data_IF_562909829789
#
_entry.id   IF_562909829789
#
_cell.length_a   1.000
_cell.length_b   1.000
_cell.length_c   1.000
_cell.angle_alpha   90.00
_cell.angle_beta   90.00
_cell.angle_gamma   90.00
#
_symmetry.space_group_name_H-M   'P 1'
#
loop_
_entity.id
_entity.type
_entity.pdbx_description
1 polymer ?
#
# COMPACT_ATOMS: atom_id res chain seq x y z
N UNK A 1 -35.82 27.44 -82.43
CA UNK A 1 -34.95 28.41 -81.40
C UNK A 1 -35.52 28.56 -80.26
N UNK A 2 -34.76 27.14 -79.54
CA UNK A 2 -33.66 27.20 -78.30
C UNK A 2 -34.09 27.78 -77.17
N UNK A 3 -33.61 27.78 -76.12
CA UNK A 3 -33.32 26.86 -74.87
C UNK A 3 -33.06 26.68 -73.83
N UNK A 4 -33.29 26.07 -72.89
CA UNK A 4 -32.84 26.10 -71.44
C UNK A 4 -33.73 27.20 -70.73
N UNK A 5 -33.73 26.92 -69.52
CA UNK A 5 -33.35 26.10 -68.72
C UNK A 5 -34.32 25.56 -66.87
N UNK A 6 -33.91 24.20 -66.86
CA UNK A 6 -34.12 23.79 -65.55
C UNK A 6 -35.28 24.54 -64.85
N UNK A 7 -36.18 23.05 -64.33
CA UNK A 7 -37.20 23.11 -63.53
C UNK A 7 -36.82 22.29 -62.91
N UNK A 8 -37.48 21.99 -61.65
CA UNK A 8 -38.01 21.71 -60.77
C UNK A 8 -36.78 21.71 -59.12
N UNK A 9 -37.64 22.29 -58.50
CA UNK A 9 -37.94 22.44 -56.64
C UNK A 9 -38.68 21.84 -56.20
N UNK A 10 -38.52 21.08 -55.01
CA UNK A 10 -39.98 20.65 -53.64
C UNK A 10 -40.48 19.17 -54.52
N UNK A 11 -39.91 17.90 -53.52
CA UNK A 11 -40.58 18.08 -51.82
C UNK A 11 -41.39 17.21 -52.23
N UNK A 12 -41.82 15.62 -51.76
CA UNK A 12 -42.44 15.44 -50.39
C UNK A 12 -42.11 14.11 -50.20
N UNK A 13 -41.55 14.07 -48.75
CA UNK A 13 -42.02 13.28 -48.08
C UNK A 13 -41.73 11.46 -47.82
N UNK A 14 -41.41 10.96 -47.19
CA UNK A 14 -41.62 9.39 -46.87
C UNK A 14 -39.87 8.99 -45.84
N UNK A 15 -39.89 8.81 -44.60
CA UNK A 15 -40.54 8.22 -43.64
C UNK A 15 -39.35 7.19 -43.16
N UNK A 16 -38.86 6.96 -42.25
CA UNK A 16 -38.17 5.74 -40.99
C UNK A 16 -36.67 5.48 -40.73
N UNK A 17 -36.43 6.21 -40.08
CA UNK A 17 -35.53 4.82 -38.98
C UNK A 17 -35.04 3.52 -39.18
N UNK A 18 -34.13 3.79 -38.94
CA UNK A 18 -32.86 3.19 -37.60
C UNK A 18 -31.31 3.73 -37.39
N UNK A 19 -31.01 3.71 -36.59
CA UNK A 19 -29.86 3.95 -35.98
C UNK A 19 -29.48 2.62 -35.81
N UNK A 20 -28.56 2.08 -36.57
CA UNK A 20 -27.80 0.80 -36.57
C UNK A 20 -26.38 1.10 -36.26
N UNK A 21 -25.91 0.73 -35.46
CA UNK A 21 -24.95 0.75 -34.57
C UNK A 21 -23.59 0.14 -35.61
N UNK A 22 -22.14 0.75 -35.87
CA UNK A 22 -21.28 -0.07 -36.33
C UNK A 22 -19.70 0.86 -35.58
N UNK A 23 -19.98 -0.14 -34.23
CA UNK A 23 -18.44 0.03 -33.60
C UNK A 23 -17.69 -1.08 -34.49
N UNK A 24 -16.92 -1.02 -35.54
CA UNK A 24 -16.32 -1.58 -36.11
C UNK A 24 -15.37 -1.23 -36.97
N UNK A 25 -13.94 -0.77 -36.72
CA UNK A 25 -12.81 -0.67 -37.92
C UNK A 25 -12.59 0.66 -38.11
N UNK A 26 -11.87 1.42 -37.40
CA UNK A 26 -10.96 2.07 -36.95
C UNK A 26 -9.63 1.39 -36.94
N UNK A 27 -9.07 0.88 -38.44
CA UNK A 27 -8.06 0.43 -37.85
C UNK A 27 -6.65 1.66 -38.29
N UNK A 28 -6.64 2.17 -36.92
CA UNK A 28 -5.49 3.07 -36.58
C UNK A 28 -4.11 2.61 -37.14
N UNK A 29 -3.95 2.66 -38.33
CA UNK A 29 -2.76 2.86 -39.54
C UNK A 29 -2.01 3.94 -38.93
N UNK A 30 -0.94 3.22 -37.78
CA UNK A 30 -0.23 3.80 -36.59
C UNK A 30 1.07 3.65 -37.66
N UNK A 31 1.46 5.21 -38.15
CA UNK A 31 3.22 5.11 -38.98
C UNK A 31 3.96 4.09 -38.38
N UNK A 32 4.77 3.17 -38.82
CA UNK A 32 5.43 2.67 -38.20
C UNK A 32 7.03 2.88 -37.69
N UNK A 33 7.02 3.58 -36.78
CA UNK A 33 8.17 4.11 -35.70
C UNK A 33 8.58 2.26 -35.65
N UNK A 34 10.32 2.46 -35.72
CA UNK A 34 10.86 1.22 -35.56
C UNK A 34 11.51 1.19 -34.12
N UNK A 35 10.64 0.61 -33.47
CA UNK A 35 10.63 0.74 -31.79
C UNK A 35 11.10 -0.57 -31.84
N UNK A 36 12.64 -0.52 -31.33
CA UNK A 36 13.29 -1.78 -30.72
C UNK A 36 12.76 -2.12 -29.36
N UNK A 37 11.99 -3.47 -29.52
CA UNK A 37 11.30 -4.16 -28.28
C UNK A 37 12.65 -5.04 -27.78
N UNK A 38 13.24 -3.99 -26.84
CA UNK A 38 13.92 -4.77 -25.99
C UNK A 38 13.19 -5.43 -24.94
N UNK A 39 13.19 -6.81 -24.29
CA UNK A 39 12.83 -8.06 -24.16
C UNK A 39 14.49 -8.53 -22.98
N UNK A 40 13.69 -8.16 -21.60
CA UNK A 40 14.73 -8.48 -20.41
C UNK A 40 14.27 -9.92 -20.00
N UNK A 41 15.39 -11.17 -20.37
CA UNK A 41 14.92 -12.43 -20.09
C UNK A 41 15.66 -12.58 -18.54
N UNK A 42 14.86 -13.12 -17.53
CA UNK A 42 15.31 -13.76 -16.64
C UNK A 42 14.63 -13.71 -15.04
N UNK A 43 15.48 -13.72 -14.06
CA UNK A 43 14.67 -13.73 -13.03
C UNK A 43 14.99 -12.68 -12.12
N UNK A 44 13.38 -12.47 -11.18
CA UNK A 44 13.81 -11.01 -10.48
C UNK A 44 14.82 -11.19 -9.07
N UNK A 45 16.00 -10.19 -8.85
CA UNK A 45 16.60 -10.92 -7.75
C UNK A 45 15.59 -10.46 -6.21
N UNK A 46 15.93 -11.33 -5.15
CA UNK A 46 15.28 -11.26 -3.73
C UNK A 46 15.02 -9.98 -3.57
N UNK A 47 16.10 -9.19 -3.79
CA UNK A 47 15.92 -7.90 -3.27
C UNK A 47 15.41 -6.61 -4.35
N UNK A 48 14.60 -7.31 -5.44
CA UNK A 48 13.76 -6.55 -6.40
C UNK A 48 12.15 -6.70 -5.45
N UNK A 49 12.08 -7.91 -4.48
CA UNK A 49 10.74 -8.13 -4.37
C UNK A 49 10.88 -7.81 -3.01
N UNK A 50 11.83 -7.35 -2.24
CA UNK A 50 12.31 -6.76 -1.02
C UNK A 50 11.73 -5.09 -0.87
N UNK A 51 12.23 -4.75 -1.93
CA UNK A 51 11.91 -3.28 -2.22
C UNK A 51 10.84 -3.02 -2.71
N UNK A 52 9.99 -4.05 -3.71
CA UNK A 52 8.36 -3.32 -3.75
C UNK A 52 8.02 -3.99 -2.39
N UNK A 53 8.18 -4.75 -1.55
CA UNK A 53 7.33 -4.45 -0.20
C UNK A 53 7.30 -3.85 0.71
N UNK A 54 9.00 -3.34 0.50
CA UNK A 54 9.03 -1.69 1.30
C UNK A 54 8.05 -0.80 1.10
N UNK A 55 8.34 -0.39 -0.57
CA UNK A 55 7.98 0.58 -1.15
C UNK A 55 6.35 0.54 -1.03
N UNK A 56 5.14 -0.49 -1.33
CA UNK A 56 4.03 -1.17 -0.85
C UNK A 56 3.36 -0.87 0.53
N UNK A 57 4.56 -1.27 1.33
CA UNK A 57 3.99 -0.98 2.76
C UNK A 57 4.20 0.32 3.30
N UNK A 58 5.29 1.21 2.54
CA UNK A 58 5.16 2.60 3.31
C UNK A 58 3.71 3.45 2.40
N UNK A 59 3.67 3.16 1.53
CA UNK A 59 2.08 3.62 0.66
C UNK A 59 1.00 3.29 1.39
N UNK A 60 0.86 1.74 2.17
CA UNK A 60 -0.16 1.68 2.52
C UNK A 60 -0.21 2.51 3.68
N UNK A 61 1.02 2.47 4.68
CA UNK A 61 1.03 3.26 5.85
C UNK A 61 0.82 5.02 5.50
N UNK A 62 1.30 5.45 4.74
CA UNK A 62 0.87 6.99 4.28
C UNK A 62 -0.32 6.95 4.30
N UNK A 63 -0.95 6.12 3.13
CA UNK A 63 -2.03 6.40 3.06
C UNK A 63 -3.72 6.41 4.14
N UNK A 64 -2.99 5.12 5.10
CA UNK A 64 -3.59 4.98 6.31
C UNK A 64 -3.51 6.60 7.24
N UNK A 65 -2.41 6.78 7.36
CA UNK A 65 -2.39 8.50 8.44
C UNK A 65 -2.58 9.43 7.46
N UNK A 66 -2.75 9.60 6.26
CA UNK A 66 -3.45 10.50 5.48
C UNK A 66 -5.16 10.99 5.83
N UNK A 67 -6.04 9.61 5.95
CA UNK A 67 -7.81 9.72 5.89
C UNK A 67 -7.73 9.72 7.74
N UNK A 68 -6.87 9.25 9.02
CA UNK A 68 -6.87 9.17 10.29
C UNK A 68 -6.46 10.27 10.65
N UNK A 69 -7.47 11.15 11.22
CA UNK A 69 -7.31 12.61 11.91
C UNK A 69 -6.49 12.48 13.01
N UNK A 70 -6.68 11.40 13.81
CA UNK A 70 -5.77 11.23 15.07
C UNK A 70 -5.19 10.68 15.13
N UNK A 71 -3.74 11.86 15.41
CA UNK A 71 -2.38 11.57 15.31
C UNK A 71 -1.99 10.32 16.27
N UNK A 72 -3.04 10.45 17.63
CA UNK A 72 -2.16 8.91 18.34
C UNK A 72 -2.59 7.37 17.40
N UNK A 73 -3.06 7.67 16.51
CA UNK A 73 -3.50 6.03 15.80
C UNK A 73 -2.18 6.05 14.48
N UNK A 74 -1.56 7.13 14.17
CA UNK A 74 -1.16 7.14 12.90
C UNK A 74 0.10 6.12 13.40
N UNK A 75 1.07 5.75 12.14
CA UNK A 75 2.15 5.15 11.92
C UNK A 75 3.03 6.13 11.98
N UNK A 76 4.05 5.95 12.86
CA UNK A 76 5.39 6.68 12.55
C UNK A 76 6.55 5.63 12.47
N UNK A 77 7.35 5.91 11.18
CA UNK A 77 8.49 4.84 10.77
C UNK A 77 10.05 5.73 11.02
N UNK A 78 10.63 5.23 11.96
CA UNK A 78 11.91 5.51 12.36
C UNK A 78 13.15 4.87 12.03
N UNK A 79 14.25 5.28 11.44
CA UNK A 79 15.48 4.38 11.03
C UNK A 79 16.05 4.48 12.75
N UNK A 80 16.41 2.97 13.55
CA UNK A 80 16.39 2.55 13.90
C UNK A 80 18.17 1.37 13.86
N UNK A 81 19.02 1.59 14.98
CA UNK A 81 19.79 0.87 14.78
C UNK A 81 19.61 -0.80 15.21
N UNK A 82 19.94 -1.67 14.31
CA UNK A 82 19.54 -3.18 14.94
C UNK A 82 20.17 -3.86 15.90
N UNK A 83 19.89 -3.64 16.80
CA UNK A 83 20.72 -4.82 18.24
C UNK A 83 21.40 -5.35 17.59
N UNK A 84 23.01 -5.27 18.25
CA UNK A 84 24.44 -5.84 18.10
C UNK A 84 24.74 -5.28 16.41
N UNK A 85 24.47 -4.59 15.79
CA UNK A 85 24.69 -4.16 14.22
C UNK A 85 24.92 -2.60 14.50
N UNK A 86 25.69 -2.60 12.72
CA UNK A 86 26.12 -1.06 12.87
C UNK A 86 25.15 -0.95 11.75
N UNK A 87 24.24 -1.81 10.95
CA UNK A 87 22.91 -1.50 10.30
C UNK A 87 22.11 -0.68 10.76
N UNK A 88 21.63 0.02 10.00
CA UNK A 88 20.13 0.68 10.34
C UNK A 88 19.35 0.50 9.91
N UNK A 89 17.89 -0.29 10.48
CA UNK A 89 16.42 -0.41 9.17
C UNK A 89 15.83 0.49 9.80
N UNK A 90 14.38 0.48 9.09
CA UNK A 90 13.32 1.65 9.21
C UNK A 90 12.09 0.83 9.64
N UNK A 91 12.05 1.14 11.27
CA UNK A 91 11.09 0.34 11.97
C UNK A 91 10.04 1.22 12.20
N UNK A 92 8.60 0.51 11.89
CA UNK A 92 7.22 1.78 11.91
C UNK A 92 6.48 1.09 12.98
N UNK A 93 6.14 1.83 13.68
CA UNK A 93 5.06 1.87 15.03
C UNK A 93 4.02 2.37 15.13
N UNK A 94 2.62 2.29 15.84
CA UNK A 94 1.99 3.35 16.46
C UNK A 94 2.60 4.00 16.99
N UNK A 95 2.01 5.64 16.72
CA UNK A 95 2.13 6.42 17.58
C UNK A 95 1.38 6.47 19.08
N UNK A 96 0.86 5.80 19.32
CA UNK A 96 0.38 6.02 20.70
C UNK A 96 1.64 4.30 21.31
N UNK A 97 2.29 3.68 20.81
CA UNK A 97 3.33 2.59 21.32
C UNK A 97 4.20 3.33 21.43
N UNK A 98 4.90 4.84 20.67
CA UNK A 98 5.92 5.38 21.11
C UNK A 98 5.92 6.23 22.18
N UNK A 99 4.45 6.94 22.60
CA UNK A 99 4.00 7.63 23.38
C UNK A 99 4.16 7.31 24.60
N UNK A 100 3.42 5.71 24.94
CA UNK A 100 3.46 4.91 25.83
C UNK A 100 4.67 4.14 26.33
N UNK A 101 5.89 4.31 25.84
CA UNK A 101 6.74 3.43 26.00
C UNK A 101 7.84 4.76 26.82
N UNK A 102 7.58 6.12 26.03
CA UNK A 102 8.14 7.05 26.88
C UNK A 102 7.57 8.00 27.89
N UNK A 103 6.47 7.63 27.71
CA UNK A 103 5.87 7.44 29.33
C UNK A 103 6.29 6.39 30.58
N UNK A 104 6.55 5.77 30.06
CA UNK A 104 6.63 4.15 30.88
C UNK A 104 8.46 4.40 31.83
N UNK A 105 9.40 5.21 30.20
CA UNK A 105 10.58 4.93 30.36
C UNK A 105 10.78 6.67 31.31
N UNK A 106 10.16 7.62 31.13
CA UNK A 106 9.93 8.85 31.48
C UNK A 106 9.67 8.82 33.60
N UNK A 107 8.18 7.97 33.51
CA UNK A 107 7.86 7.72 34.84
C UNK A 107 9.17 6.36 35.72
N UNK A 108 9.73 5.69 35.04
CA UNK A 108 11.19 4.50 35.99
C UNK A 108 11.95 5.53 36.06
N UNK A 109 12.32 6.50 35.51
CA UNK A 109 13.48 7.49 35.55
C UNK A 109 13.23 8.37 37.18
N UNK A 110 11.76 8.67 36.61
CA UNK A 110 11.09 9.64 38.11
C UNK A 110 10.83 9.02 39.21
N UNK A 111 10.34 7.55 39.18
CA UNK A 111 10.53 7.18 40.60
C UNK A 111 12.06 6.58 41.07
N UNK A 112 13.08 6.88 40.82
CA UNK A 112 14.30 6.91 41.47
C UNK A 112 15.14 5.25 41.49
N UNK A 113 13.96 4.29 41.10
CA UNK A 113 14.61 3.04 41.06
C UNK A 113 15.86 3.32 39.86
N UNK A 114 16.87 2.67 40.66
CA UNK A 114 18.46 2.78 39.70
C UNK A 114 17.95 2.63 38.51
N UNK A 115 19.16 3.32 37.61
CA UNK A 115 18.86 3.01 36.16
C UNK A 115 19.03 1.57 35.21
N UNK A 116 19.56 0.96 35.77
CA UNK A 116 19.32 -0.82 36.20
C UNK A 116 18.17 -0.82 36.31
N UNK A 117 17.67 -0.70 37.65
CA UNK A 117 15.98 -1.39 37.87
C UNK A 117 15.26 -0.55 37.35
N UNK A 118 15.30 0.29 36.38
CA UNK A 118 14.35 0.84 35.26
C UNK A 118 14.07 0.00 34.23
N UNK A 119 14.95 -0.63 33.82
CA UNK A 119 14.91 -2.09 32.66
C UNK A 119 14.37 -2.72 33.50
N UNK A 120 14.02 -2.98 34.73
CA UNK A 120 13.30 -4.35 35.63
C UNK A 120 11.77 -3.62 36.09
N UNK A 121 11.42 -2.60 35.87
CA UNK A 121 10.03 -2.31 35.90
C UNK A 121 9.06 -3.29 35.33
N UNK A 122 9.12 -4.22 35.73
CA UNK A 122 8.40 -5.66 34.45
C UNK A 122 7.17 -5.93 34.52
N UNK A 123 6.83 -5.22 35.99
CA UNK A 123 5.38 -6.34 36.13
C UNK A 123 4.01 -4.82 36.63
N UNK A 124 4.39 -3.77 37.13
CA UNK A 124 2.96 -3.55 37.21
C UNK A 124 2.71 -2.32 35.98
N UNK A 125 3.57 -1.55 35.74
CA UNK A 125 4.02 -0.39 34.34
C UNK A 125 3.67 -0.88 33.15
N UNK A 126 4.66 -1.98 33.35
CA UNK A 126 4.45 -2.59 32.37
C UNK A 126 3.24 -3.16 32.17
N UNK A 127 2.55 -3.86 32.53
CA UNK A 127 1.13 -4.66 33.15
C UNK A 127 0.08 -3.38 32.29
N UNK A 128 -0.24 -2.51 32.94
CA UNK A 128 -0.87 -0.93 32.61
C UNK A 128 -0.54 -0.66 31.10
N UNK A 129 0.42 -0.37 30.82
CA UNK A 129 1.20 -0.16 29.59
C UNK A 129 0.08 -1.23 28.32
N UNK A 130 0.50 -2.16 28.94
CA UNK A 130 0.36 -3.57 28.32
C UNK A 130 -1.53 -3.15 27.72
N UNK A 131 -2.09 -3.29 28.57
CA UNK A 131 -3.44 -3.22 28.43
C UNK A 131 -3.90 -2.16 27.80
N UNK A 132 -3.22 -0.86 27.90
CA UNK A 132 -3.70 0.17 26.98
C UNK A 132 -3.29 0.21 25.64
N UNK A 133 -1.89 -0.26 25.27
CA UNK A 133 -1.72 -0.99 23.90
C UNK A 133 -2.37 -1.66 23.34
N UNK A 134 -3.00 -2.92 24.15
CA UNK A 134 -3.81 -3.99 23.64
C UNK A 134 -5.28 -3.12 23.24
N UNK A 135 -5.52 -2.35 23.85
CA UNK A 135 -6.64 -1.64 24.09
C UNK A 135 -6.86 -0.78 22.44
N UNK A 136 -5.90 0.25 22.13
CA UNK A 136 -5.51 0.88 21.32
C UNK A 136 -5.11 0.04 19.91
N UNK A 137 -4.65 -0.93 20.05
CA UNK A 137 -4.43 -1.86 19.01
C UNK A 137 -6.02 -2.42 18.17
N UNK A 138 -6.63 -2.61 19.49
CA UNK A 138 -8.21 -2.87 19.13
C UNK A 138 -8.60 -2.24 18.19
N UNK A 139 -8.59 -0.35 18.76
CA UNK A 139 -9.18 0.44 18.24
C UNK A 139 -8.93 0.60 16.61
N UNK A 140 -7.68 0.30 16.72
CA UNK A 140 -6.87 1.04 15.49
C UNK A 140 -7.07 -0.39 14.14
N UNK A 141 -7.33 -1.70 14.90
CA UNK A 141 -7.78 -2.79 14.00
C UNK A 141 -9.32 -2.49 13.26
N UNK A 142 -10.11 -1.93 14.35
CA UNK A 142 -11.14 -1.44 13.72
C UNK A 142 -11.52 -0.43 12.69
N UNK A 143 -10.18 0.65 12.50
CA UNK A 143 -10.03 1.25 11.71
C UNK A 143 -9.94 1.10 10.60
N UNK A 144 -8.28 0.15 10.71
CA UNK A 144 -8.19 -0.04 8.99
C UNK A 144 -9.02 -0.81 8.77
N UNK A 145 -10.20 -1.76 9.39
CA UNK A 145 -11.39 -2.47 8.76
C UNK A 145 -12.10 -1.71 8.16
N UNK A 146 -12.94 -0.83 8.78
CA UNK A 146 -13.71 0.30 8.30
C UNK A 146 -13.22 1.13 7.30
N UNK A 147 -11.81 1.53 7.64
CA UNK A 147 -11.45 2.06 6.49
C UNK A 147 -10.90 1.39 4.91
N UNK A 148 -10.49 0.08 5.06
CA UNK A 148 -10.68 -0.80 3.96
C UNK A 148 -11.97 -1.19 3.59
N UNK A 149 -12.94 -0.94 4.08
CA UNK A 149 -14.31 -0.75 3.71
C UNK A 149 -14.92 0.06 2.81
N UNK A 150 -14.78 1.58 2.95
CA UNK A 150 -15.24 2.73 2.84
C UNK A 150 -14.41 3.70 2.19
N UNK A 151 -12.89 3.53 2.13
CA UNK A 151 -11.99 4.27 1.14
C UNK A 151 -11.24 3.02 0.42
N UNK A 152 -11.58 3.76 -1.04
CA UNK A 152 -11.45 2.33 -1.95
C UNK A 152 -9.64 2.78 -2.70
N UNK A 153 -8.83 4.02 -2.35
CA UNK A 153 -7.23 4.47 -2.12
C UNK A 153 -6.90 3.30 -1.19
N UNK A 154 -7.23 3.09 0.15
CA UNK A 154 -6.61 2.42 1.39
C UNK A 154 -6.96 0.96 0.99
N UNK A 155 -8.42 0.66 0.44
CA UNK A 155 -7.99 -1.11 -0.17
C UNK A 155 -7.19 -1.12 -0.85
N UNK A 156 -6.89 -0.73 -2.25
CA UNK A 156 -6.10 -0.69 -3.29
C UNK A 156 -4.51 -1.22 -2.32
N UNK A 157 -4.15 0.18 -1.66
CA UNK A 157 -3.14 -0.17 -1.02
C UNK A 157 -2.31 -1.38 0.08
N UNK A 158 -3.92 -1.72 0.51
CA UNK A 158 -3.76 -3.21 1.48
C UNK A 158 -3.53 -4.22 0.28
N UNK A 159 -4.43 -4.00 -0.51
CA UNK A 159 -4.03 -5.18 -1.85
C UNK A 159 -2.91 -4.99 -2.26
N UNK A 160 -1.95 -4.12 -3.14
CA UNK A 160 -0.84 -3.94 -3.47
C UNK A 160 0.17 -4.93 -2.38
N UNK A 161 0.02 -4.00 -1.14
CA UNK A 161 1.05 -4.63 0.04
C UNK A 161 0.82 -6.05 0.19
N UNK A 162 -0.59 -6.79 0.10
CA UNK A 162 -0.28 -7.96 0.03
C UNK A 162 -0.04 -8.94 -0.90
N UNK A 163 -0.18 -8.72 -2.51
CA UNK A 163 0.44 -9.01 -3.31
C UNK A 163 1.79 -8.98 -3.43
N UNK A 164 2.74 -7.97 -3.04
CA UNK A 164 4.28 -7.46 -3.04
C UNK A 164 4.64 -8.86 -1.49
N UNK A 165 3.71 -8.73 -0.08
CA UNK A 165 4.14 -9.68 0.73
C UNK A 165 4.06 -11.09 -0.16
N UNK A 166 3.12 -11.57 -0.05
CA UNK A 166 2.90 -12.56 -1.25
C UNK A 166 4.37 -13.31 -2.34
N UNK A 167 4.86 -12.17 -3.23
CA UNK A 167 5.67 -12.30 -3.90
C UNK A 167 7.15 -12.45 -3.39
N UNK A 168 7.27 -11.92 -2.63
CA UNK A 168 8.31 -11.57 -1.63
C UNK A 168 8.80 -12.81 -0.47
N UNK A 169 7.51 -13.28 -0.15
CA UNK A 169 7.60 -14.72 0.53
C UNK A 169 7.90 -16.07 -0.39
N UNK A 170 7.08 -15.87 -1.32
CA UNK A 170 7.45 -16.79 -2.50
C UNK A 170 8.80 -17.44 -3.05
N UNK A 171 9.12 -15.68 -3.49
CA UNK A 171 11.03 -15.59 -4.09
C UNK A 171 11.70 -15.75 -2.40
N UNK A 172 11.64 -15.93 -1.67
CA UNK A 172 12.19 -15.87 0.04
C UNK A 172 11.98 -17.92 -0.02
N UNK A 173 11.15 -18.37 0.14
CA UNK A 173 10.96 -19.33 0.02
C UNK A 173 11.47 -20.55 -1.40
N UNK A 174 11.37 -19.86 -2.26
CA UNK A 174 12.09 -20.51 -3.32
C UNK A 174 13.90 -20.09 -3.49
N UNK A 175 14.18 -19.50 -2.61
CA UNK A 175 15.26 -19.06 -3.02
C UNK A 175 16.50 -20.07 -1.97
N UNK A 176 15.69 -20.07 -0.46
CA UNK A 176 16.42 -20.59 0.50
C UNK A 176 15.36 -22.06 0.97
N UNK A 177 14.75 -22.61 0.58
CA UNK A 177 14.02 -23.51 0.64
C UNK A 177 13.74 -24.17 1.90
N UNK A 178 14.08 -24.90 2.87
CA UNK A 178 13.46 -24.84 4.10
C UNK A 178 14.29 -24.09 5.11
N UNK A 179 15.33 -23.66 5.03
CA UNK A 179 15.58 -22.26 5.93
C UNK A 179 14.88 -20.66 5.43
N UNK A 180 13.99 -20.97 4.85
CA UNK A 180 13.28 -20.04 4.76
C UNK A 180 12.35 -19.94 6.31
N UNK A 181 11.78 -19.11 6.67
CA UNK A 181 10.82 -18.73 7.60
C UNK A 181 9.62 -18.86 6.81
N UNK A 182 9.62 -18.86 5.39
CA UNK A 182 7.88 -18.88 4.67
C UNK A 182 8.19 -20.16 4.09
N UNK A 183 8.39 -21.55 3.88
CA UNK A 183 8.93 -22.77 3.71
C UNK A 183 7.39 -23.33 4.44
N UNK A 184 6.10 -24.06 3.13
CA UNK A 184 5.74 -24.40 3.58
C UNK A 184 5.92 -25.79 3.30
N UNK A 185 5.82 -26.75 4.18
CA UNK A 185 6.16 -28.43 4.08
C UNK A 185 4.51 -28.80 3.02
#
# INVERSE_FOLDING_TARGET
MSMKSQILLCSFICFSITYIADAAQQSEQETAVDLERIEVTGIRPLAFFREQLSLTKQAMLDTFNNEITNADMHFVCKRQQKENSRIHEEVCRSAFEIRIREELMSEGIRSGENLLDGISIGSGSAAIGTKEIDKLKGQKAVLIEELAKTNERFKASIIEYNKAKFFFEKAHADKFGKLSPYFKN
#
